data_IF_162324491617
#
_entry.id   IF_162324491617
#
_cell.length_a   1.000
_cell.length_b   1.000
_cell.length_c   1.000
_cell.angle_alpha   90.00
_cell.angle_beta   90.00
_cell.angle_gamma   90.00
#
_symmetry.space_group_name_H-M   'P 1'
#
loop_
_entity.id
_entity.type
_entity.pdbx_description
1 polymer ?
#
# COMPACT_ATOMS: atom_id res chain seq x y z
N UNK A 1 -4.35 16.59 -15.62
CA UNK A 1 -3.58 15.90 -15.72
C UNK A 1 -2.87 16.37 -16.66
N UNK A 2 -2.10 17.67 -17.26
CA UNK A 2 -1.34 17.56 -19.05
C UNK A 2 -0.21 17.79 -18.80
N UNK A 3 0.55 18.82 -18.28
CA UNK A 3 2.10 19.19 -18.70
C UNK A 3 2.93 18.04 -17.64
N UNK A 4 2.77 17.68 -16.58
CA UNK A 4 3.63 16.57 -16.03
C UNK A 4 3.68 14.90 -16.55
N UNK A 5 2.13 14.59 -16.71
CA UNK A 5 2.18 13.31 -17.45
C UNK A 5 3.59 12.79 -18.48
N UNK A 6 4.22 14.19 -19.61
CA UNK A 6 5.24 13.75 -20.40
C UNK A 6 6.65 13.16 -19.14
N UNK A 7 6.53 13.36 -18.37
CA UNK A 7 7.49 12.89 -17.21
C UNK A 7 7.58 11.78 -17.04
N UNK A 8 6.50 11.23 -16.89
CA UNK A 8 5.93 9.80 -16.59
C UNK A 8 6.52 8.55 -17.43
N UNK A 9 6.76 8.77 -18.75
CA UNK A 9 8.15 8.26 -19.51
C UNK A 9 9.20 7.83 -18.60
N UNK A 10 10.13 9.69 -17.95
CA UNK A 10 11.18 8.95 -17.68
C UNK A 10 11.35 8.24 -15.69
N UNK A 11 9.76 7.68 -15.54
CA UNK A 11 10.07 6.99 -14.56
C UNK A 11 9.51 5.34 -15.22
N UNK A 12 10.22 4.34 -14.37
CA UNK A 12 10.47 2.98 -15.02
C UNK A 12 8.57 2.19 -14.46
N UNK A 13 7.94 3.15 -13.46
CA UNK A 13 6.49 2.57 -12.77
C UNK A 13 5.87 3.88 -12.82
N UNK A 14 4.75 3.71 -13.00
CA UNK A 14 3.47 4.57 -12.11
C UNK A 14 2.58 4.20 -11.99
N UNK A 15 2.08 4.36 -10.50
CA UNK A 15 0.91 4.18 -10.11
C UNK A 15 -0.13 5.00 -9.64
N UNK A 16 -1.09 4.41 -10.21
CA UNK A 16 -2.85 5.21 -9.46
C UNK A 16 -3.08 4.29 -8.68
N UNK A 17 -3.18 4.65 -7.62
CA UNK A 17 -3.92 3.36 -6.40
C UNK A 17 -5.07 4.65 -5.63
N UNK A 18 -6.23 3.52 -6.26
CA UNK A 18 -7.70 4.65 -5.50
C UNK A 18 -8.56 3.66 -4.54
N UNK A 19 -8.92 3.09 -3.55
CA UNK A 19 -10.37 2.91 -2.83
C UNK A 19 -11.24 3.80 -3.00
N UNK A 20 -12.51 3.22 -4.14
CA UNK A 20 -13.82 3.68 -4.15
C UNK A 20 -14.64 3.22 -2.86
N UNK A 21 -14.41 2.57 -2.02
CA UNK A 21 -15.44 1.60 -1.39
C UNK A 21 -16.86 1.49 -2.41
N UNK A 22 -16.78 1.18 -3.58
CA UNK A 22 -17.88 1.02 -4.18
C UNK A 22 -18.06 -0.79 -4.08
N UNK A 23 -19.16 -1.13 -3.77
CA UNK A 23 -20.22 -2.69 -3.45
C UNK A 23 -19.96 -3.23 -4.98
N UNK A 24 -18.79 -4.47 -4.36
CA UNK A 24 -18.79 -5.06 -5.90
C UNK A 24 -19.22 -6.44 -5.37
N UNK A 25 -20.37 -6.66 -6.40
CA UNK A 25 -21.03 -8.31 -6.43
C UNK A 25 -20.14 -9.51 -7.35
N UNK A 26 -19.72 -10.12 -6.99
CA UNK A 26 -18.78 -11.45 -7.69
C UNK A 26 -19.11 -12.53 -7.85
N UNK A 27 -18.95 -13.24 -9.09
CA UNK A 27 -19.68 -14.56 -9.29
C UNK A 27 -17.96 -15.20 -9.70
N UNK A 28 -17.58 -16.31 -8.76
CA UNK A 28 -16.49 -16.92 -8.98
C UNK A 28 -16.82 -18.62 -9.49
N UNK A 29 -16.32 -19.38 -10.51
CA UNK A 29 -16.35 -20.43 -10.93
C UNK A 29 -15.01 -20.93 -10.83
N UNK A 30 -14.40 -21.75 -9.95
CA UNK A 30 -12.93 -22.97 -10.23
C UNK A 30 -13.37 -23.75 -9.80
N UNK A 31 -12.79 -25.00 -10.61
CA UNK A 31 -12.69 -26.48 -10.56
C UNK A 31 -14.19 -26.93 -10.47
N UNK A 32 -15.26 -26.44 -11.04
CA UNK A 32 -16.48 -26.69 -10.94
C UNK A 32 -17.27 -26.43 -9.66
N UNK A 33 -16.53 -25.12 -8.99
CA UNK A 33 -17.61 -25.05 -7.71
C UNK A 33 -17.99 -23.38 -7.77
N UNK A 34 -19.32 -23.44 -8.09
CA UNK A 34 -19.34 -21.69 -8.06
C UNK A 34 -19.32 -21.32 -6.89
N UNK A 35 -19.13 -20.09 -6.21
CA UNK A 35 -19.25 -19.39 -5.39
C UNK A 35 -19.55 -17.51 -6.05
N UNK A 36 -21.11 -17.16 -5.25
CA UNK A 36 -21.26 -15.98 -5.26
C UNK A 36 -21.47 -15.24 -4.46
N UNK A 37 -20.78 -13.86 -4.07
CA UNK A 37 -20.72 -12.54 -3.14
C UNK A 37 -20.43 -11.41 -3.23
N UNK A 38 -20.67 -10.76 -2.00
CA UNK A 38 -20.38 -8.87 -2.30
C UNK A 38 -19.21 -8.69 -1.41
N UNK A 39 -18.40 -7.85 -1.90
CA UNK A 39 -17.07 -6.83 -1.28
C UNK A 39 -16.67 -5.29 -1.53
N UNK A 40 -15.87 -4.43 -1.67
CA UNK A 40 -15.68 -3.68 -1.88
C UNK A 40 -14.52 -3.92 -3.29
N UNK A 41 -15.37 -3.37 -4.17
CA UNK A 41 -13.81 -2.99 -5.24
C UNK A 41 -12.80 -1.57 -4.92
N UNK A 42 -11.81 -2.10 -5.28
CA UNK A 42 -10.84 -1.65 -5.54
C UNK A 42 -10.11 -1.13 -6.50
N UNK A 43 -9.45 -0.24 -7.11
CA UNK A 43 -8.92 0.41 -8.34
C UNK A 43 -7.54 0.80 -8.31
N UNK A 44 -6.80 -0.09 -8.84
CA UNK A 44 -5.35 0.23 -9.19
C UNK A 44 -5.14 0.02 -10.65
N UNK A 45 -4.43 1.24 -11.04
CA UNK A 45 -3.82 1.00 -12.58
C UNK A 45 -2.06 1.12 -12.52
N UNK A 46 -1.47 0.12 -12.87
CA UNK A 46 0.27 0.64 -12.52
C UNK A 46 0.28 0.61 -14.49
N UNK A 47 0.89 1.55 -15.12
CA UNK A 47 1.63 1.72 -16.05
C UNK A 47 2.84 2.21 -16.27
N UNK A 48 4.29 1.64 -16.91
CA UNK A 48 4.98 2.14 -17.21
C UNK A 48 6.04 0.88 -18.28
N UNK A 49 7.64 0.82 -18.33
CA UNK A 49 8.20 -0.45 -18.62
C UNK A 49 8.64 -1.32 -17.91
N UNK A 50 8.71 -1.73 -16.41
CA UNK A 50 8.80 -2.40 -16.01
C UNK A 50 8.33 -2.20 -14.20
N UNK A 51 8.01 -3.35 -13.68
CA UNK A 51 8.05 -3.07 -12.02
C UNK A 51 9.59 -2.72 -11.30
N UNK A 52 9.27 -1.91 -10.29
CA UNK A 52 10.60 -1.38 -9.55
C UNK A 52 11.74 -2.54 -9.20
N UNK A 53 12.65 -2.38 -8.79
CA UNK A 53 13.42 -3.32 -7.99
C UNK A 53 12.96 -3.70 -6.62
N UNK A 54 12.33 -3.28 -6.18
CA UNK A 54 11.87 -3.68 -4.61
C UNK A 54 10.52 -2.32 -4.52
N UNK A 55 9.56 -3.26 -3.99
CA UNK A 55 8.21 -2.34 -3.81
C UNK A 55 7.24 -3.29 -2.29
N UNK A 56 6.82 -2.23 -1.85
CA UNK A 56 5.63 -2.70 -1.29
C UNK A 56 4.44 -1.98 -1.94
N UNK A 57 3.12 -3.13 -1.56
CA UNK A 57 1.67 -2.47 -1.81
C UNK A 57 1.04 -3.08 -0.51
N UNK A 58 0.03 -2.57 0.04
CA UNK A 58 -1.11 -2.97 0.48
C UNK A 58 -2.63 -2.28 0.20
N UNK A 59 -3.36 -2.71 0.64
CA UNK A 59 -4.67 -2.23 0.43
C UNK A 59 -5.54 -2.77 2.17
N UNK A 60 -6.18 -2.04 2.43
CA UNK A 60 -7.24 -2.42 4.10
C UNK A 60 -8.34 -1.86 3.82
N UNK A 61 -9.20 -2.44 4.50
CA UNK A 61 -10.52 -2.43 4.15
C UNK A 61 -11.29 -3.01 6.06
N UNK A 62 -11.76 -1.90 6.22
CA UNK A 62 -12.50 -2.09 7.36
C UNK A 62 -13.50 -1.75 7.44
N UNK A 63 -14.62 -2.69 7.07
CA UNK A 63 -16.19 -2.15 6.83
C UNK A 63 -17.00 -1.31 7.61
N UNK A 64 -17.08 -1.76 8.90
CA UNK A 64 -18.02 -1.49 9.69
C UNK A 64 -17.88 -0.42 9.98
N UNK A 65 -16.31 0.42 10.20
CA UNK A 65 -15.54 1.52 10.34
C UNK A 65 -15.88 2.56 9.15
N UNK A 66 -15.55 2.43 8.48
CA UNK A 66 -16.07 2.87 7.26
C UNK A 66 -14.78 3.27 6.28
N UNK A 67 -13.55 2.85 6.81
CA UNK A 67 -12.02 3.01 6.99
C UNK A 67 -11.26 2.16 5.55
N UNK A 68 -11.13 2.81 5.03
CA UNK A 68 -9.77 2.64 3.51
C UNK A 68 -8.78 2.92 3.77
N UNK A 69 -7.25 2.41 3.99
CA UNK A 69 -6.30 2.53 2.95
C UNK A 69 -5.74 1.84 1.97
N UNK A 70 -5.23 2.29 1.51
CA UNK A 70 -4.07 1.50 0.25
C UNK A 70 -2.41 2.56 0.23
N UNK A 71 -1.52 1.62 -0.06
CA UNK A 71 -0.74 2.04 -0.18
C UNK A 71 0.42 0.78 -1.38
N UNK A 72 0.87 1.95 -2.25
CA UNK A 72 2.03 1.33 -3.15
C UNK A 72 3.31 2.53 -3.15
N UNK A 73 4.17 1.63 -2.90
CA UNK A 73 5.24 2.52 -3.18
C UNK A 73 6.91 1.32 -2.93
N UNK A 74 7.88 2.13 -3.18
CA UNK A 74 9.10 1.35 -3.36
C UNK A 74 10.54 2.07 -3.93
N UNK A 75 11.16 1.62 -4.53
CA UNK A 75 12.57 1.89 -5.27
C UNK A 75 12.17 2.55 -6.66
N UNK A 76 11.63 3.68 -6.45
CA UNK A 76 11.59 4.58 -7.78
C UNK A 76 12.28 4.56 -8.80
N UNK A 77 13.44 4.88 -8.35
CA UNK A 77 14.64 5.38 -9.19
C UNK A 77 15.85 4.82 -8.53
N UNK A 78 17.53 4.61 -8.86
CA UNK A 78 18.53 3.69 -7.85
C UNK A 78 18.74 5.12 -7.16
N UNK A 79 18.73 5.04 -5.79
CA UNK A 79 18.77 5.71 -4.69
C UNK A 79 17.61 6.30 -4.12
N UNK A 80 16.42 6.41 -5.20
CA UNK A 80 14.83 7.23 -4.92
C UNK A 80 13.82 6.24 -4.02
N UNK A 81 13.35 6.11 -3.10
CA UNK A 81 12.48 5.72 -2.85
C UNK A 81 10.37 6.85 -3.14
N UNK A 82 9.78 6.19 -3.40
CA UNK A 82 8.49 7.00 -3.54
C UNK A 82 7.27 6.03 -3.45
N UNK A 83 6.61 7.08 -2.15
CA UNK A 83 4.94 6.05 -2.04
C UNK A 83 4.02 7.17 -2.09
N UNK A 84 2.64 6.50 -2.62
CA UNK A 84 1.28 6.87 -2.84
C UNK A 84 0.64 6.47 -1.67
N UNK A 85 0.40 6.93 -1.13
CA UNK A 85 -0.65 6.49 0.67
C UNK A 85 -2.19 7.01 0.67
N UNK A 86 -2.96 6.80 0.16
CA UNK A 86 -4.47 7.08 0.73
C UNK A 86 -4.60 6.55 2.06
N UNK A 87 -5.47 7.29 2.84
CA UNK A 87 -6.34 6.65 4.07
C UNK A 87 -7.34 7.85 3.65
N UNK A 88 -8.57 7.08 4.35
CA UNK A 88 -9.76 7.11 4.01
C UNK A 88 -10.62 6.96 5.46
N UNK A 89 -11.38 7.49 5.69
CA UNK A 89 -12.01 7.10 7.09
C UNK A 89 -13.27 8.74 7.35
N UNK A 90 -14.43 7.73 8.14
CA UNK A 90 -15.29 9.57 8.87
C UNK A 90 -14.69 10.29 8.83
N UNK A 91 -13.75 10.31 9.89
CA UNK A 91 -12.99 11.31 10.03
C UNK A 91 -11.87 12.18 9.80
N UNK A 92 -11.30 11.67 8.28
CA UNK A 92 -10.26 12.01 7.48
C UNK A 92 -10.50 11.28 6.37
N UNK A 93 -9.90 12.52 5.38
CA UNK A 93 -9.61 11.81 3.98
C UNK A 93 -8.24 12.56 3.41
N UNK A 94 -7.24 11.28 3.41
CA UNK A 94 -5.38 12.57 3.57
C UNK A 94 -4.97 11.05 2.43
N UNK A 95 -4.18 12.03 1.54
CA UNK A 95 -3.57 11.37 0.72
C UNK A 95 -1.87 12.15 0.77
N UNK A 96 -1.02 11.13 0.79
CA UNK A 96 0.27 11.54 0.97
C UNK A 96 1.10 10.84 -0.45
N UNK A 97 1.91 11.56 -1.26
CA UNK A 97 2.66 11.54 -2.06
C UNK A 97 4.00 12.72 -2.34
N UNK A 98 4.65 12.09 -3.34
CA UNK A 98 5.94 13.17 -3.13
C UNK A 98 5.23 14.64 -3.61
N UNK A 99 6.07 15.42 -2.69
CA UNK A 99 7.42 15.22 -2.37
C UNK A 99 7.35 14.75 -0.83
N UNK A 100 6.48 14.75 -0.15
CA UNK A 100 5.91 14.21 1.25
C UNK A 100 6.35 13.21 1.48
N UNK A 101 6.57 12.07 0.77
CA UNK A 101 6.58 10.50 0.65
C UNK A 101 7.28 10.34 -0.03
N UNK A 102 8.83 10.90 -0.09
CA UNK A 102 10.00 10.37 -0.61
C UNK A 102 11.20 10.70 -0.35
N UNK A 103 12.09 9.56 0.04
CA UNK A 103 13.50 9.38 0.35
C UNK A 103 14.22 9.56 -0.89
N UNK A 104 15.43 10.61 -0.54
CA UNK A 104 16.85 10.81 -1.63
C UNK A 104 17.90 10.06 -0.71
N UNK A 105 18.60 8.75 -1.21
CA UNK A 105 19.09 8.04 -0.78
C UNK A 105 18.85 8.06 1.04
N UNK A 106 19.50 8.68 2.15
CA UNK A 106 19.22 8.04 3.06
C UNK A 106 18.52 9.47 3.76
N UNK A 107 18.06 10.74 2.94
CA UNK A 107 17.48 11.56 3.77
C UNK A 107 15.56 11.41 3.12
N UNK A 108 15.07 11.22 4.20
CA UNK A 108 13.53 11.30 4.17
C UNK A 108 12.90 12.54 4.84
N UNK A 109 12.74 13.59 5.14
CA UNK A 109 12.56 14.46 6.26
C UNK A 109 11.05 14.43 6.54
N UNK A 110 10.38 13.63 5.85
CA UNK A 110 8.48 13.78 5.72
C UNK A 110 8.01 12.22 6.20
N UNK A 111 9.31 10.98 5.91
CA UNK A 111 8.35 9.88 5.63
C UNK A 111 9.60 8.58 6.31
N UNK A 112 9.27 7.36 6.71
CA UNK A 112 10.04 6.48 7.55
C UNK A 112 9.41 5.28 6.81
N UNK A 113 10.00 4.04 6.39
CA UNK A 113 9.43 3.11 6.03
C UNK A 113 10.49 2.06 6.40
N UNK A 114 9.82 1.28 7.71
CA UNK A 114 10.55 -0.32 7.96
C UNK A 114 10.10 -1.28 7.47
N UNK A 115 10.68 -2.31 7.01
CA UNK A 115 10.06 -3.83 6.51
C UNK A 115 10.84 -4.90 7.09
N UNK A 116 10.08 -5.84 7.11
CA UNK A 116 10.50 -7.28 7.58
C UNK A 116 9.66 -8.20 6.81
N UNK A 117 10.26 -8.65 5.28
CA UNK A 117 9.62 -9.55 5.03
C UNK A 117 9.64 -10.92 5.41
N UNK A 118 10.48 -11.39 6.06
CA UNK A 118 10.97 -12.70 7.09
C UNK A 118 9.80 -12.78 8.54
N UNK A 119 9.60 -11.33 8.33
CA UNK A 119 8.55 -11.11 9.73
C UNK A 119 7.22 -10.89 9.63
N UNK A 120 7.35 -10.81 8.09
CA UNK A 120 5.91 -9.94 7.20
C UNK A 120 5.45 -9.16 8.24
N UNK A 121 6.43 -7.78 8.42
CA UNK A 121 6.20 -6.79 8.97
C UNK A 121 6.14 -5.66 8.06
N UNK A 122 5.73 -4.43 8.15
CA UNK A 122 5.53 -2.93 7.62
C UNK A 122 5.38 -2.05 8.84
N UNK A 123 6.30 -1.04 8.91
CA UNK A 123 5.68 0.44 9.59
C UNK A 123 6.48 1.79 8.60
N UNK A 124 5.34 2.19 8.23
CA UNK A 124 5.41 3.28 7.96
C UNK A 124 4.41 4.42 8.46
N UNK A 125 5.24 5.57 8.30
CA UNK A 125 5.22 7.16 9.46
C UNK A 125 5.07 7.80 8.13
N UNK A 126 4.47 8.74 8.14
CA UNK A 126 4.59 9.36 6.34
C UNK A 126 3.44 11.03 7.18
N UNK A 127 4.30 12.31 6.87
CA UNK A 127 3.86 13.41 7.04
C UNK A 127 3.80 14.60 6.36
N UNK A 128 2.85 15.49 6.66
CA UNK A 128 3.03 16.85 5.79
C UNK A 128 3.40 17.60 6.73
N UNK A 129 3.29 18.83 6.61
CA UNK A 129 3.79 19.99 7.49
C UNK A 129 2.44 20.08 8.47
N UNK A 130 0.89 19.60 8.54
CA UNK A 130 0.26 19.45 9.76
C UNK A 130 -0.79 18.34 9.51
N UNK A 131 -0.56 17.23 8.35
CA UNK A 131 -0.96 15.39 8.47
C UNK A 131 0.44 14.54 8.81
N UNK A 132 -0.29 13.63 9.46
CA UNK A 132 0.82 12.78 10.03
C UNK A 132 -0.19 11.37 10.07
N UNK A 133 0.34 10.58 9.58
CA UNK A 133 -0.17 8.92 9.26
C UNK A 133 0.88 7.99 9.25
N UNK A 134 0.58 6.97 10.59
CA UNK A 134 1.25 6.15 10.90
C UNK A 134 0.40 4.91 10.58
N UNK A 135 1.03 3.84 9.87
CA UNK A 135 0.44 2.48 9.47
C UNK A 135 1.49 1.39 9.73
N UNK A 136 0.68 0.49 10.30
CA UNK A 136 1.46 -0.86 11.06
C UNK A 136 0.87 -1.42 10.39
N UNK A 137 1.44 -2.64 9.89
CA UNK A 137 1.03 -4.08 8.99
C UNK A 137 1.55 -5.04 9.03
N UNK A 138 1.04 -6.25 9.29
CA UNK A 138 1.74 -7.23 9.67
C UNK A 138 0.75 -8.34 9.00
N UNK A 139 1.50 -9.52 8.36
CA UNK A 139 0.65 -10.52 7.98
C UNK A 139 1.43 -12.06 8.54
N UNK A 140 0.85 -13.21 8.77
CA UNK A 140 1.74 -14.42 9.06
C UNK A 140 2.28 -14.77 7.41
N UNK A 141 3.64 -15.47 8.42
CA UNK A 141 4.68 -15.52 7.00
C UNK A 141 4.30 -16.92 6.60
N UNK A 142 3.56 -17.71 6.77
CA UNK A 142 2.93 -18.78 5.82
C UNK A 142 1.75 -18.64 4.90
N UNK A 143 1.16 -17.39 4.85
CA UNK A 143 -0.13 -16.78 4.01
C UNK A 143 0.38 -15.95 3.27
N UNK A 144 1.78 -15.98 2.58
CA UNK A 144 2.27 -15.30 1.38
C UNK A 144 2.17 -16.34 0.13
N UNK A 145 1.88 -16.31 -0.65
CA UNK A 145 1.27 -16.96 -2.13
C UNK A 145 2.77 -15.99 -3.48
N UNK A 146 3.12 -16.82 -3.85
CA UNK A 146 4.07 -16.11 -5.01
C UNK A 146 3.41 -15.57 -5.98
N UNK A 147 4.13 -14.31 -6.69
CA UNK A 147 2.83 -14.12 -7.62
C UNK A 147 4.19 -13.80 -8.76
N UNK A 148 3.47 -14.03 -10.43
CA UNK A 148 4.61 -13.34 -10.98
C UNK A 148 4.50 -11.68 -11.22
N UNK A 149 5.37 -11.01 -12.03
CA UNK A 149 5.35 -9.45 -11.80
C UNK A 149 6.08 -9.34 -13.67
N UNK A 150 5.40 -7.93 -14.08
CA UNK A 150 6.34 -8.14 -15.44
C UNK A 150 7.14 -7.24 -15.34
N UNK A 151 8.27 -7.75 -15.69
CA UNK A 151 9.53 -7.05 -15.92
C UNK A 151 9.79 -6.92 -17.40
N UNK A 152 10.89 -5.91 -17.33
CA UNK A 152 11.76 -5.65 -18.74
C UNK A 152 11.59 -6.06 -19.60
N UNK A 153 12.03 -7.81 -19.93
CA UNK A 153 12.18 -9.19 -20.81
C UNK A 153 11.06 -10.03 -20.52
N UNK A 154 9.98 -9.60 -20.01
CA UNK A 154 8.50 -10.78 -19.62
C UNK A 154 7.93 -10.67 -18.45
N UNK A 155 7.58 -11.59 -17.77
CA UNK A 155 7.03 -11.74 -16.34
C UNK A 155 7.79 -12.76 -16.35
N UNK A 156 8.07 -12.35 -15.01
CA UNK A 156 9.29 -12.97 -13.83
C UNK A 156 8.20 -13.91 -12.94
N UNK A 157 7.82 -15.30 -12.43
CA UNK A 157 7.32 -16.08 -12.20
C UNK A 157 7.75 -15.45 -10.24
N UNK A 158 7.20 -15.73 -9.43
CA UNK A 158 7.46 -15.86 -8.03
C UNK A 158 8.36 -14.12 -7.63
N UNK A 159 8.22 -13.64 -8.53
CA UNK A 159 9.00 -12.05 -8.19
C UNK A 159 7.93 -10.96 -7.35
N UNK A 160 6.95 -11.11 -6.44
CA UNK A 160 5.94 -10.53 -5.98
C UNK A 160 5.83 -11.65 -4.76
N UNK A 161 5.15 -11.77 -3.35
CA UNK A 161 4.55 -12.39 -2.81
C UNK A 161 3.76 -11.36 -1.92
N UNK A 162 2.44 -11.91 -2.08
CA UNK A 162 1.33 -11.19 -1.35
C UNK A 162 0.34 -12.26 -0.31
N UNK A 163 0.12 -11.48 0.50
CA UNK A 163 -0.85 -12.13 1.64
C UNK A 163 -1.84 -11.35 1.62
N UNK A 164 -3.03 -12.33 2.10
CA UNK A 164 -4.41 -11.48 1.90
C UNK A 164 -5.09 -11.68 3.46
N UNK A 165 -4.45 -12.42 3.87
CA UNK A 165 -4.97 -12.26 5.42
C UNK A 165 -3.63 -11.10 6.40
N UNK A 166 -3.38 -10.06 5.91
CA UNK A 166 -2.70 -9.38 6.72
C UNK A 166 -3.98 -8.22 7.65
N UNK A 167 -3.24 -7.69 9.04
CA UNK A 167 -4.22 -6.80 10.06
C UNK A 167 -3.14 -4.99 9.43
N UNK A 168 -3.84 -4.37 9.28
CA UNK A 168 -2.86 -2.96 9.69
C UNK A 168 -3.79 -2.22 10.90
N UNK A 169 -2.99 -1.57 11.43
CA UNK A 169 -3.16 -0.67 12.39
C UNK A 169 -2.92 0.86 11.68
N UNK A 170 -3.69 1.88 12.20
CA UNK A 170 -3.83 3.12 11.70
C UNK A 170 -3.52 3.76 13.01
N UNK A 171 -2.56 5.06 12.95
CA UNK A 171 -2.79 6.48 13.82
C UNK A 171 -2.37 7.61 12.99
N UNK A 172 -3.34 8.32 12.91
CA UNK A 172 -3.98 9.47 12.07
C UNK A 172 -3.39 10.72 12.90
N UNK A 173 -2.85 12.25 12.42
CA UNK A 173 -2.66 13.22 13.37
C UNK A 173 -2.44 14.38 12.61
N UNK A 174 -3.09 15.33 13.21
CA UNK A 174 -3.58 16.98 12.74
C UNK A 174 -2.93 17.96 13.74
N UNK A 175 -2.31 18.30 12.75
CA UNK A 175 -1.66 20.02 13.67
C UNK A 175 -2.25 20.85 12.78
N UNK A 176 -2.50 21.81 13.50
CA UNK A 176 -2.82 23.80 12.77
C UNK A 176 -2.22 24.12 12.10
N UNK A 177 -0.67 24.18 12.34
CA UNK A 177 0.63 24.85 11.89
C UNK A 177 1.69 24.08 11.75
N UNK A 178 3.20 24.07 11.20
CA UNK A 178 3.82 23.80 10.93
C UNK A 178 4.89 23.46 12.21
N UNK A 179 4.83 23.80 13.85
CA UNK A 179 5.39 23.74 14.57
C UNK A 179 4.28 23.73 15.86
N UNK A 180 2.89 23.52 15.59
CA UNK A 180 2.39 23.11 16.66
C UNK A 180 1.94 21.61 17.17
N UNK A 181 1.95 21.60 18.67
CA UNK A 181 1.41 19.90 18.88
C UNK A 181 0.46 19.29 18.07
N UNK A 182 1.15 18.01 17.88
CA UNK A 182 0.34 16.88 17.13
C UNK A 182 -1.07 16.51 17.99
N UNK A 183 -2.29 16.48 17.43
CA UNK A 183 -3.12 16.28 18.02
C UNK A 183 -3.94 14.63 17.49
N UNK A 184 -4.17 14.03 18.07
CA UNK A 184 -4.79 12.56 17.68
C UNK A 184 -6.03 12.87 17.00
N UNK A 185 -5.97 12.59 15.80
CA UNK A 185 -7.83 12.18 15.06
C UNK A 185 -8.19 11.02 14.94
N UNK A 186 -7.16 10.05 14.65
CA UNK A 186 -8.11 8.42 14.67
C UNK A 186 -6.72 7.66 15.30
N UNK A 187 -7.29 6.61 16.09
CA UNK A 187 -6.31 5.67 15.97
C UNK A 187 -6.89 3.82 16.66
N UNK A 188 -6.69 2.98 15.52
CA UNK A 188 -6.93 1.95 15.79
C UNK A 188 -7.11 1.21 14.22
N UNK A 189 -7.62 -0.09 13.99
CA UNK A 189 -7.41 -1.40 12.91
C UNK A 189 -8.29 -0.62 11.76
N UNK A 190 -7.39 -0.84 10.37
CA UNK A 190 -8.05 -0.52 9.08
C UNK A 190 -7.36 -1.90 8.95
N UNK A 191 -8.15 -2.73 8.13
CA UNK A 191 -7.69 -4.18 7.94
C UNK A 191 -8.74 -5.79 8.86
N UNK A 192 -9.46 -5.27 9.32
CA UNK A 192 -10.13 -6.21 10.15
C UNK A 192 -11.71 -5.98 10.23
N UNK A 193 -12.26 -7.36 10.22
CA UNK A 193 -13.45 -7.61 9.83
C UNK A 193 -14.03 -7.35 11.43
N UNK A 194 -15.70 -7.09 11.83
CA UNK A 194 -16.48 -7.46 13.04
C UNK A 194 -16.00 -8.10 13.71
N UNK A 195 -15.74 -9.24 13.82
CA UNK A 195 -15.37 -10.49 13.87
C UNK A 195 -13.79 -10.56 14.49
N UNK A 196 -12.96 -9.43 14.24
CA UNK A 196 -11.54 -9.26 14.55
C UNK A 196 -10.67 -10.08 13.12
N UNK A 197 -11.14 -10.75 12.63
CA UNK A 197 -10.62 -11.37 10.97
C UNK A 197 -9.90 -10.62 10.41
N UNK A 198 -8.52 -10.46 9.72
CA UNK A 198 -7.76 -10.17 8.78
C UNK A 198 -8.82 -9.56 7.57
N UNK A 199 -8.41 -8.61 7.09
CA UNK A 199 -9.03 -7.81 5.53
C UNK A 199 -7.99 -7.06 4.94
N UNK A 200 -6.67 -7.21 5.33
CA UNK A 200 -5.68 -6.23 4.13
C UNK A 200 -5.37 -7.32 3.61
N UNK A 201 -4.49 -6.77 2.56
CA UNK A 201 -3.52 -7.28 1.64
C UNK A 201 -1.99 -6.72 2.08
N UNK A 202 -1.21 -7.16 1.87
CA UNK A 202 0.62 -7.16 1.89
C UNK A 202 1.20 -7.63 1.07
N UNK A 203 1.77 -7.11 0.05
CA UNK A 203 3.03 -7.42 -0.62
C UNK A 203 4.47 -6.95 -0.54
N UNK A 204 4.90 -8.18 -0.84
CA UNK A 204 6.59 -7.44 -0.79
C UNK A 204 6.95 -7.79 -2.35
N UNK A 205 7.53 -6.92 -3.44
CA UNK A 205 8.12 -7.35 -4.38
C UNK A 205 9.96 -7.16 -4.77
N UNK A 206 9.88 -7.73 -5.52
CA UNK A 206 11.88 -7.90 -5.99
C UNK A 206 12.30 -8.13 -4.88
N UNK A 207 13.37 -6.95 -4.48
CA UNK A 207 14.30 -7.10 -3.25
C UNK A 207 14.11 -6.67 -2.36
N UNK A 208 12.94 -6.55 -1.95
CA UNK A 208 11.84 -6.17 -0.88
C UNK A 208 11.78 -7.48 0.06
N UNK A 209 11.16 -8.94 -0.98
CA UNK A 209 10.60 -9.97 -0.77
C UNK A 209 12.16 -10.56 -0.50
N UNK A 210 12.26 -11.52 1.11
CA UNK A 210 13.36 -12.45 1.16
C UNK A 210 13.15 -13.80 0.51
N UNK A 211 12.33 -13.67 -0.20
CA UNK A 211 11.78 -15.35 -1.17
C UNK A 211 12.44 -14.90 -2.49
N UNK A 212 12.46 -13.60 -2.80
CA UNK A 212 13.18 -13.80 -4.22
C UNK A 212 14.24 -14.14 -4.83
N UNK A 213 14.53 -14.94 -5.66
CA UNK A 213 15.81 -15.97 -5.96
C UNK A 213 16.23 -16.64 -4.87
N UNK A 214 15.65 -17.07 -4.11
CA UNK A 214 15.62 -18.36 -3.55
C UNK A 214 14.78 -19.50 -4.09
#
# INVERSE_FOLDING_TARGET
MGGIAHLSRLLPLNWHVRSTASIARYTLTHAGVTREGGGLAHIEKNWGSSFPRGWIWSQSLALDAGKTLCLAGGTALPGIHAYLVGYRSPACTWDFRPPFAVAVGHIAPFMRVRHDSVAGTVDLRVQTWTRKLVVKMQAPVDSFVGLPAPLKNGHKPEYAFESFAASTWISAWHRRWPFGKWILVEKGPCGQTAEGGPCAALEFGGSFSHRVGK
#
